data_IF_127876843229
#
_entry.id   IF_127876843229
#
_cell.length_a   1.000
_cell.length_b   1.000
_cell.length_c   1.000
_cell.angle_alpha   90.00
_cell.angle_beta   90.00
_cell.angle_gamma   90.00
#
_symmetry.space_group_name_H-M   'P 1'
#
loop_
_entity.id
_entity.type
_entity.pdbx_description
1 polymer ?
#
# COMPACT_ATOMS: atom_id res chain seq x y z
N UNK A 1 10.63 -74.81 46.12
CA UNK A 1 9.96 -73.69 46.75
C UNK A 1 10.85 -72.47 46.52
N UNK A 2 10.45 -71.37 45.34
CA UNK A 2 10.75 -69.99 45.15
C UNK A 2 9.66 -69.37 44.52
N UNK A 3 9.02 -68.57 45.59
CA UNK A 3 7.44 -67.41 45.13
C UNK A 3 8.63 -66.71 44.42
N UNK A 4 7.97 -66.32 43.21
CA UNK A 4 7.87 -64.91 42.70
C UNK A 4 7.11 -63.95 42.58
N UNK A 5 7.70 -63.21 43.49
CA UNK A 5 7.09 -62.34 44.06
C UNK A 5 6.61 -60.81 42.48
N UNK A 6 5.29 -60.93 42.62
CA UNK A 6 4.84 -59.77 41.25
C UNK A 6 5.08 -58.81 41.92
N UNK A 7 6.25 -57.74 41.74
CA UNK A 7 6.13 -56.38 42.76
C UNK A 7 5.24 -55.40 41.58
N UNK A 8 4.46 -55.26 41.80
CA UNK A 8 3.30 -54.15 42.01
C UNK A 8 4.24 -52.80 41.69
N UNK A 9 5.53 -52.36 40.93
CA UNK A 9 5.76 -51.27 41.10
C UNK A 9 4.19 -50.25 41.10
N UNK A 10 4.10 -49.14 41.61
CA UNK A 10 3.09 -48.31 41.52
C UNK A 10 2.40 -47.66 40.28
N UNK A 11 2.26 -48.51 39.85
CA UNK A 11 1.33 -48.27 38.12
C UNK A 11 0.71 -46.77 38.28
N UNK A 12 0.13 -46.15 38.94
CA UNK A 12 -0.72 -45.06 38.87
C UNK A 12 0.36 -43.78 38.99
N UNK A 13 1.64 -44.06 39.75
CA UNK A 13 3.01 -42.86 39.55
C UNK A 13 3.82 -43.13 38.13
N UNK A 14 3.64 -44.08 37.59
CA UNK A 14 4.36 -44.04 36.04
C UNK A 14 3.56 -43.72 35.32
N UNK A 15 2.17 -44.04 35.16
CA UNK A 15 0.90 -43.40 34.50
C UNK A 15 0.65 -41.93 34.21
N UNK A 16 0.50 -41.27 35.95
CA UNK A 16 0.45 -39.94 35.65
C UNK A 16 1.61 -39.16 35.25
N UNK A 17 2.73 -39.29 35.34
CA UNK A 17 3.44 -38.79 34.59
C UNK A 17 3.46 -38.99 32.97
N UNK A 18 3.00 -40.19 32.24
CA UNK A 18 3.00 -39.92 30.72
C UNK A 18 1.76 -39.21 30.68
N UNK A 19 0.55 -39.09 31.71
CA UNK A 19 -0.43 -38.45 31.43
C UNK A 19 -0.05 -36.86 31.73
N UNK A 20 0.70 -36.66 32.03
CA UNK A 20 1.39 -35.05 32.39
C UNK A 20 2.03 -34.43 31.08
N UNK A 21 3.11 -35.17 30.89
CA UNK A 21 3.93 -35.80 29.92
C UNK A 21 3.42 -35.30 28.24
N UNK A 22 2.02 -35.86 28.18
CA UNK A 22 1.15 -36.17 26.95
C UNK A 22 0.18 -34.65 26.68
N UNK A 23 -0.02 -34.35 28.04
CA UNK A 23 -0.34 -32.63 28.18
C UNK A 23 0.47 -31.72 27.70
N UNK A 24 1.34 -31.60 28.29
CA UNK A 24 2.65 -30.78 27.94
C UNK A 24 2.95 -30.73 26.53
N UNK A 25 2.83 -32.05 25.96
CA UNK A 25 2.95 -31.74 24.50
C UNK A 25 1.59 -31.39 23.81
N UNK A 26 0.89 -31.87 23.93
CA UNK A 26 -0.25 -31.31 23.46
C UNK A 26 -0.70 -29.98 23.74
N UNK A 27 -0.23 -29.17 24.81
CA UNK A 27 -0.20 -27.88 25.00
C UNK A 27 1.03 -26.93 23.83
N UNK A 28 1.78 -27.55 23.94
CA UNK A 28 2.74 -27.26 23.00
C UNK A 28 2.37 -27.38 21.97
N UNK A 29 1.88 -28.38 21.24
CA UNK A 29 1.16 -28.29 19.75
C UNK A 29 0.05 -27.45 19.57
N UNK A 30 -1.14 -26.88 20.66
CA UNK A 30 -2.08 -25.86 20.67
C UNK A 30 -1.22 -24.52 20.26
N UNK A 31 -0.51 -24.21 21.12
CA UNK A 31 0.29 -22.58 20.87
C UNK A 31 0.84 -22.64 19.01
N UNK A 32 1.49 -23.51 18.82
CA UNK A 32 2.00 -23.53 17.41
C UNK A 32 1.78 -22.95 16.63
N UNK A 33 0.70 -23.06 16.31
CA UNK A 33 -0.83 -23.12 14.86
C UNK A 33 -1.16 -21.37 14.86
N UNK A 34 -0.77 -20.52 15.81
CA UNK A 34 -1.30 -19.27 15.53
C UNK A 34 -0.28 -18.63 14.80
N UNK A 35 0.80 -18.76 14.42
CA UNK A 35 2.01 -17.58 13.82
C UNK A 35 1.92 -17.64 12.69
N UNK A 36 1.45 -18.05 12.21
CA UNK A 36 1.21 -17.90 10.28
C UNK A 36 0.20 -17.04 10.02
N UNK A 37 -0.62 -16.99 11.23
CA UNK A 37 -1.35 -15.35 10.35
C UNK A 37 -1.12 -14.02 10.41
N UNK A 38 -0.37 -13.99 11.51
CA UNK A 38 -0.01 -12.35 12.10
C UNK A 38 0.97 -12.35 10.84
N UNK A 39 1.97 -12.80 10.18
CA UNK A 39 2.91 -12.19 8.74
C UNK A 39 1.49 -11.57 7.82
N UNK A 40 0.85 -12.38 7.35
CA UNK A 40 -0.35 -12.45 6.49
C UNK A 40 -1.16 -11.07 6.46
N UNK A 41 -1.59 -10.90 8.27
CA UNK A 41 -2.09 -9.72 8.85
C UNK A 41 -1.53 -8.53 8.51
N UNK A 42 -0.14 -8.79 9.06
CA UNK A 42 0.56 -7.37 8.98
C UNK A 42 0.62 -7.03 7.69
N UNK A 43 1.01 -7.68 6.45
CA UNK A 43 1.21 -7.46 5.10
C UNK A 43 0.18 -6.58 4.76
N UNK A 44 -0.98 -7.14 5.56
CA UNK A 44 -2.66 -7.03 4.33
C UNK A 44 -2.45 -5.30 4.96
N UNK A 45 -2.06 -5.10 5.91
CA UNK A 45 -2.40 -3.97 7.26
C UNK A 45 -1.34 -2.85 6.37
N UNK A 46 -0.28 -2.89 5.99
CA UNK A 46 1.08 -2.17 5.47
C UNK A 46 0.54 -2.12 4.04
N UNK A 47 -0.13 -2.79 3.25
CA UNK A 47 -0.62 -2.76 2.00
C UNK A 47 -1.74 -1.29 1.78
N UNK A 48 -3.05 -2.00 2.43
CA UNK A 48 -3.69 -0.65 2.83
C UNK A 48 -3.39 0.71 3.13
N UNK A 49 -2.30 1.18 3.94
CA UNK A 49 -1.85 1.59 4.70
C UNK A 49 -0.58 2.13 3.16
N UNK A 50 0.02 1.26 2.13
CA UNK A 50 0.22 1.93 1.45
C UNK A 50 0.15 2.22 -0.14
N UNK A 51 -1.17 1.95 -0.07
CA UNK A 51 -2.41 2.93 -1.13
C UNK A 51 -2.58 4.10 -0.61
N UNK A 52 -3.05 3.96 0.58
CA UNK A 52 -3.76 5.33 1.01
C UNK A 52 -2.41 6.49 1.27
N UNK A 53 -1.40 5.56 1.55
CA UNK A 53 0.05 7.09 1.59
C UNK A 53 0.65 7.60 -0.03
N UNK A 54 0.58 6.47 -0.80
CA UNK A 54 0.44 6.29 -2.20
C UNK A 54 -0.57 7.45 -2.70
N UNK A 55 -1.58 7.27 -2.37
CA UNK A 55 -2.80 8.20 -2.69
C UNK A 55 -2.71 9.93 -2.68
N UNK A 56 -2.56 9.79 -1.00
CA UNK A 56 -2.05 10.95 -0.95
C UNK A 56 -0.74 11.48 -1.38
N UNK A 57 0.30 11.12 -1.36
CA UNK A 57 1.71 11.42 -2.42
C UNK A 57 0.76 11.88 -3.65
N UNK A 58 0.13 11.26 -4.59
CA UNK A 58 -0.78 11.64 -5.99
C UNK A 58 -1.43 12.52 -5.87
N UNK A 59 -2.22 12.80 -4.60
CA UNK A 59 -3.20 13.87 -4.75
C UNK A 59 -2.35 15.00 -4.36
N UNK A 60 -1.31 15.27 -3.47
CA UNK A 60 -0.65 16.08 -2.91
C UNK A 60 0.31 16.86 -4.26
N UNK A 61 0.83 15.85 -5.35
CA UNK A 61 1.74 16.39 -6.67
C UNK A 61 0.41 17.01 -7.54
N UNK A 62 -0.85 16.62 -7.56
CA UNK A 62 -1.90 17.26 -8.30
C UNK A 62 -2.36 18.23 -7.67
N UNK A 63 -2.47 18.75 -6.19
CA UNK A 63 -2.61 20.16 -6.15
C UNK A 63 -1.69 21.00 -6.46
N UNK A 64 0.11 20.49 -5.85
CA UNK A 64 0.84 21.38 -6.51
C UNK A 64 1.01 21.46 -8.46
N UNK A 65 0.52 21.35 -8.75
CA UNK A 65 0.78 20.88 -10.27
C UNK A 65 -0.88 22.16 -10.56
N UNK A 66 -1.75 21.78 -9.73
CA UNK A 66 -3.19 22.85 -10.11
C UNK A 66 -2.94 24.12 -9.20
N UNK A 67 -2.01 24.65 -8.23
CA UNK A 67 -1.65 25.63 -8.07
C UNK A 67 -0.58 26.93 -9.33
N UNK A 68 -1.52 28.25 -9.41
CA UNK A 68 -1.19 28.78 -10.36
C UNK A 68 -0.67 29.76 -9.38
N UNK A 69 0.94 29.65 -10.04
CA UNK A 69 2.03 30.77 -9.73
C UNK A 69 2.33 31.94 -10.77
N UNK A 70 2.06 32.90 -10.81
CA UNK A 70 2.45 33.88 -12.22
C UNK A 70 1.89 33.22 -13.44
N UNK A 71 2.57 32.97 -14.62
CA UNK A 71 2.43 32.85 -15.70
C UNK A 71 3.08 31.24 -15.73
N UNK A 72 3.14 30.51 -14.98
CA UNK A 72 3.64 29.33 -15.01
C UNK A 72 2.65 28.13 -14.40
N UNK A 73 1.91 27.44 -15.19
CA UNK A 73 0.34 26.63 -14.35
C UNK A 73 1.36 25.40 -14.84
N UNK A 74 1.16 24.15 -13.88
CA UNK A 74 1.55 22.73 -14.65
C UNK A 74 2.74 22.40 -14.37
N UNK A 75 3.66 22.89 -13.41
CA UNK A 75 4.51 22.54 -12.85
C UNK A 75 5.11 21.81 -11.85
N UNK A 76 5.54 20.45 -12.04
CA UNK A 76 5.62 19.10 -10.68
C UNK A 76 6.68 19.98 -9.94
N UNK A 77 6.56 19.19 -8.75
CA UNK A 77 7.70 19.57 -7.72
C UNK A 77 9.22 19.31 -8.00
N UNK A 78 10.31 20.00 -7.80
CA UNK A 78 12.05 19.41 -8.17
C UNK A 78 11.99 18.10 -6.85
N UNK A 79 11.78 18.23 -5.72
CA UNK A 79 11.80 17.24 -4.49
C UNK A 79 9.98 17.39 -3.98
N UNK A 80 10.15 16.28 -3.13
CA UNK A 80 9.01 15.84 -1.90
C UNK A 80 9.17 17.09 -0.92
N UNK A 81 9.67 18.17 -0.47
CA UNK A 81 10.02 18.82 0.70
C UNK A 81 9.13 20.15 0.32
N UNK A 82 9.23 20.33 -1.47
CA UNK A 82 7.84 21.27 -1.74
C UNK A 82 6.67 20.80 -1.70
N UNK A 83 5.97 19.86 -1.33
CA UNK A 83 4.65 19.25 -1.29
C UNK A 83 4.73 19.40 0.04
N UNK A 84 5.27 19.70 1.36
CA UNK A 84 4.86 20.26 2.75
C UNK A 84 5.19 21.57 2.54
N UNK A 85 5.64 22.44 2.09
CA UNK A 85 6.13 24.02 2.08
C UNK A 85 6.66 24.31 0.49
N UNK A 86 5.20 24.89 -0.26
CA UNK A 86 5.42 25.34 -1.59
C UNK A 86 6.43 26.78 -1.81
N UNK A 87 7.67 26.92 -2.06
CA UNK A 87 8.12 28.09 -2.11
C UNK A 87 7.62 29.28 -2.86
N UNK A 88 6.80 28.75 -3.91
CA UNK A 88 6.41 29.98 -4.71
C UNK A 88 5.51 30.33 -3.99
N UNK A 89 4.34 29.95 -3.25
CA UNK A 89 3.47 30.82 -2.87
C UNK A 89 3.86 31.67 -1.68
N UNK A 90 3.12 32.56 -1.38
CA UNK A 90 3.13 33.92 -0.25
C UNK A 90 2.71 33.64 0.68
N UNK A 91 1.90 32.46 1.07
CA UNK A 91 1.33 31.99 2.32
C UNK A 91 2.02 30.31 1.86
N UNK A 92 2.44 29.86 2.89
CA UNK A 92 2.71 28.47 3.47
C UNK A 92 1.61 27.58 3.04
N UNK A 93 1.34 27.33 1.61
CA UNK A 93 0.74 26.14 1.08
C UNK A 93 1.16 24.76 1.25
N UNK A 94 0.47 23.98 1.86
CA UNK A 94 1.05 22.39 2.26
C UNK A 94 0.06 21.73 1.40
N UNK A 95 0.54 20.95 0.77
CA UNK A 95 -0.53 20.19 -0.40
C UNK A 95 0.14 18.05 0.79
N UNK A 96 0.29 18.26 1.57
CA UNK A 96 0.32 16.87 2.11
C UNK A 96 0.87 17.11 3.74
N UNK A 97 0.34 16.60 4.70
CA UNK A 97 0.49 16.70 6.25
C UNK A 97 1.67 16.53 6.44
N UNK A 98 2.48 15.83 6.02
CA UNK A 98 3.86 15.00 6.59
C UNK A 98 4.58 14.42 4.85
N UNK A 99 5.75 14.12 5.18
CA UNK A 99 6.67 12.80 4.31
C UNK A 99 6.25 11.64 5.27
N UNK A 100 5.48 10.46 4.49
CA UNK A 100 5.18 9.51 4.91
C UNK A 100 5.98 8.63 4.53
N UNK A 101 6.91 7.95 5.19
CA UNK A 101 7.59 7.02 5.05
C UNK A 101 6.80 5.47 3.98
N UNK A 102 8.00 5.07 3.40
CA UNK A 102 7.05 3.35 2.42
C UNK A 102 6.60 2.49 3.82
N UNK A 103 5.40 2.24 3.68
CA UNK A 103 5.10 1.39 4.91
C UNK A 103 5.45 -0.25 4.64
N UNK A 104 5.93 -0.40 3.31
CA UNK A 104 6.64 -1.95 3.08
C UNK A 104 8.03 -1.79 3.70
N UNK A 105 8.78 -1.01 3.41
CA UNK A 105 10.34 -0.88 2.78
C UNK A 105 10.70 -0.17 4.61
N UNK A 106 10.01 0.90 5.19
CA UNK A 106 10.18 1.84 6.17
C UNK A 106 10.85 3.14 6.16
N UNK A 107 11.37 2.90 4.49
CA UNK A 107 12.22 3.86 4.58
C UNK A 107 12.07 4.97 2.95
N UNK A 108 12.62 5.13 2.43
CA UNK A 108 12.14 6.05 1.11
C UNK A 108 11.56 5.67 0.06
N UNK A 109 10.15 6.29 -0.45
CA UNK A 109 9.75 6.12 -1.91
C UNK A 109 10.71 6.11 -2.96
N UNK A 110 10.88 5.39 -3.62
CA UNK A 110 11.00 5.75 -5.18
C UNK A 110 10.51 6.65 -5.92
N UNK A 111 11.01 7.63 -6.25
CA UNK A 111 10.52 9.00 -7.11
C UNK A 111 10.57 8.78 -8.62
N UNK A 112 9.31 8.97 -9.35
CA UNK A 112 8.83 8.70 -10.35
C UNK A 112 8.77 10.29 -10.90
N UNK A 113 10.00 10.19 -11.69
CA UNK A 113 10.44 11.63 -12.55
C UNK A 113 9.95 11.58 -13.96
N UNK A 114 9.79 13.07 -14.13
CA UNK A 114 9.68 13.09 -15.90
C UNK A 114 10.74 13.66 -16.14
N UNK A 115 10.75 13.60 -17.54
CA UNK A 115 11.66 14.02 -19.04
C UNK A 115 13.10 14.90 -18.24
N UNK A 116 12.40 16.15 -17.80
CA UNK A 116 12.68 17.52 -16.67
C UNK A 116 13.05 17.22 -15.64
N UNK A 117 13.48 16.13 -15.06
CA UNK A 117 13.56 15.56 -13.93
C UNK A 117 12.94 15.99 -12.51
N UNK A 118 11.14 16.33 -12.58
CA UNK A 118 10.20 16.90 -11.72
C UNK A 118 9.57 15.41 -11.36
N UNK A 119 9.11 15.18 -10.13
CA UNK A 119 8.48 14.38 -9.35
C UNK A 119 7.18 14.80 -9.77
N UNK A 120 6.57 13.17 -10.53
CA UNK A 120 4.89 12.86 -11.24
C UNK A 120 4.96 12.12 -9.89
N UNK A 121 5.37 11.26 -9.46
CA UNK A 121 4.66 10.06 -8.58
C UNK A 121 5.54 9.32 -7.79
N UNK A 122 5.32 8.37 -7.11
CA UNK A 122 6.18 7.27 -6.26
C UNK A 122 6.03 6.14 -6.08
N UNK A 123 6.52 5.14 -5.76
CA UNK A 123 6.34 4.00 -5.72
C UNK A 123 7.29 2.98 -4.47
N UNK A 124 6.66 2.26 -3.68
CA UNK A 124 7.57 1.52 -3.34
C UNK A 124 9.10 0.76 -3.66
N UNK A 125 9.79 0.30 -3.51
CA UNK A 125 11.07 -0.46 -3.62
C UNK A 125 10.72 -2.34 -3.29
N UNK A 126 9.48 -2.21 -2.39
CA UNK A 126 9.23 -3.61 -2.00
C UNK A 126 8.76 -4.62 -3.56
N UNK A 127 9.78 -5.88 -3.46
CA UNK A 127 9.39 -7.04 -4.15
C UNK A 127 8.31 -7.56 -3.77
N UNK A 128 7.33 -7.60 -3.15
CA UNK A 128 6.66 -8.61 -1.90
C UNK A 128 5.46 -8.41 -2.92
N UNK A 129 4.50 -9.47 -2.75
CA UNK A 129 3.93 -10.02 -3.56
C UNK A 129 2.25 -8.88 -3.16
N UNK A 130 1.43 -8.46 -3.98
CA UNK A 130 0.31 -7.49 -3.40
C UNK A 130 -1.08 -8.39 -3.11
N UNK A 131 -1.79 -8.59 -1.94
CA UNK A 131 -2.96 -8.89 -1.73
C UNK A 131 -4.09 -8.89 -2.35
N UNK A 132 -4.23 -7.62 -3.21
CA UNK A 132 -5.21 -6.78 -3.54
C UNK A 132 -4.81 -7.10 -5.21
N UNK A 133 -5.89 -7.16 -5.93
CA UNK A 133 -5.26 -8.03 -7.19
C UNK A 133 -6.32 -7.23 -8.35
N UNK A 134 -7.33 -6.69 -7.40
CA UNK A 134 -8.25 -5.58 -8.57
C UNK A 134 -9.18 -4.87 -7.57
N UNK A 135 -10.44 -4.19 -8.37
CA UNK A 135 -11.15 -3.24 -7.32
C UNK A 135 -10.54 -2.12 -7.47
N UNK A 136 -9.27 -1.31 -8.43
CA UNK A 136 -9.35 -0.67 -8.03
C UNK A 136 -9.70 0.89 -8.72
N UNK A 137 -9.87 2.20 -8.71
CA UNK A 137 -10.21 3.37 -9.10
C UNK A 137 -9.31 2.95 -10.61
N UNK A 138 -10.07 3.94 -11.40
CA UNK A 138 -9.76 4.19 -13.33
C UNK A 138 -8.29 4.63 -12.61
N UNK A 139 -8.02 5.75 -12.14
CA UNK A 139 -6.59 6.00 -11.61
C UNK A 139 -5.32 5.39 -11.73
N UNK A 140 -5.87 4.13 -11.54
CA UNK A 140 -5.05 3.11 -10.54
C UNK A 140 -5.46 1.28 -11.15
N UNK A 141 -6.15 1.51 -12.61
CA UNK A 141 -6.11 0.68 -12.98
C UNK A 141 -4.71 -0.50 -13.69
N UNK A 142 -3.68 0.12 -14.03
CA UNK A 142 -2.27 -0.11 -13.88
C UNK A 142 -2.03 -1.39 -12.38
N UNK A 143 -2.39 -1.15 -11.46
CA UNK A 143 -1.97 -2.07 -10.08
C UNK A 143 -2.80 -3.68 -10.14
N UNK A 144 -3.81 -3.83 -11.41
CA UNK A 144 -4.38 -4.97 -10.97
C UNK A 144 -3.55 -5.77 -11.75
N UNK A 145 -3.32 -7.20 -11.35
CA UNK A 145 -2.53 -8.17 -11.69
C UNK A 145 -1.12 -8.19 -11.24
N UNK A 146 -0.87 -6.88 -10.76
CA UNK A 146 0.34 -6.84 -10.49
C UNK A 146 1.22 -7.74 -9.29
N UNK A 147 2.49 -8.37 -9.82
CA UNK A 147 3.30 -9.35 -9.46
C UNK A 147 3.98 -8.29 -8.43
N UNK A 148 4.32 -7.19 -8.15
CA UNK A 148 5.02 -6.92 -6.81
C UNK A 148 3.99 -5.33 -6.14
N UNK A 149 4.29 -5.01 -5.39
CA UNK A 149 4.21 -3.37 -4.77
C UNK A 149 5.20 -2.46 -6.03
N UNK A 150 6.39 -2.88 -6.04
CA UNK A 150 7.18 -2.05 -6.94
C UNK A 150 6.38 -1.73 -8.22
N UNK A 151 5.51 -2.29 -9.08
CA UNK A 151 4.73 -1.99 -9.76
C UNK A 151 3.67 -1.51 -9.93
N UNK A 152 3.51 -0.60 -8.41
CA UNK A 152 2.15 0.15 -7.60
C UNK A 152 3.24 1.50 -7.93
N UNK A 153 2.75 2.14 -9.25
CA UNK A 153 3.13 3.80 -9.74
C UNK A 153 1.96 4.84 -9.36
N UNK A 154 2.13 5.64 -8.01
CA UNK A 154 0.99 6.49 -7.68
C UNK A 154 1.52 7.79 -8.61
N UNK A 155 1.46 7.56 -9.55
CA UNK A 155 1.68 8.77 -10.54
C UNK A 155 0.67 9.95 -10.85
N UNK A 156 0.55 10.79 -10.77
CA UNK A 156 -0.91 11.65 -10.98
C UNK A 156 -0.16 12.29 -12.43
N UNK A 157 -1.29 12.02 -13.42
CA UNK A 157 -1.30 12.78 -14.83
C UNK A 157 -2.55 14.11 -15.12
N UNK A 158 -2.10 14.80 -15.55
CA UNK A 158 -3.00 16.13 -15.91
C UNK A 158 -4.07 15.18 -17.24
N UNK A 159 -5.60 15.37 -16.24
CA UNK A 159 -6.56 14.79 -17.50
C UNK A 159 -6.67 16.08 -18.30
N UNK A 160 -6.06 15.95 -19.63
CA UNK A 160 -6.41 16.44 -20.82
C UNK A 160 -8.05 16.46 -21.10
N UNK A 161 -8.75 17.91 -20.66
CA UNK A 161 -10.57 18.25 -21.01
C UNK A 161 -10.18 17.78 -22.45
N UNK A 162 -10.90 16.44 -22.44
CA UNK A 162 -11.68 16.38 -24.07
C UNK A 162 -12.65 17.19 -24.07
N UNK A 163 -12.24 18.31 -24.97
CA UNK A 163 -13.45 19.32 -25.93
C UNK A 163 -14.39 18.22 -26.54
N UNK A 164 -15.85 18.73 -25.34
CA UNK A 164 -17.20 17.90 -26.30
C UNK A 164 -17.38 18.18 -27.29
N UNK A 165 -17.11 17.55 -28.24
CA UNK A 165 -17.98 18.29 -30.05
C UNK A 165 -18.39 18.77 -29.91
N UNK A 166 -18.51 19.90 -30.53
CA UNK A 166 -19.42 20.94 -30.59
C UNK A 166 -20.42 20.46 -31.52
N UNK A 167 -21.49 20.89 -30.78
CA UNK A 167 -23.17 20.09 -31.63
C UNK A 167 -23.28 21.27 -32.76
N UNK A 168 -22.86 20.42 -34.02
CA UNK A 168 -23.38 21.35 -35.01
C UNK A 168 -24.82 21.50 -35.61
N UNK A 169 -25.35 22.34 -34.70
CA UNK A 169 -26.70 22.93 -35.30
C UNK A 169 -27.26 23.04 -36.48
N UNK A 170 -27.47 22.21 -37.24
CA UNK A 170 -28.10 22.13 -38.55
C UNK A 170 -29.02 23.44 -38.47
N UNK A 171 -28.82 24.47 -39.17
CA UNK A 171 -29.68 25.82 -39.89
C UNK A 171 -30.35 24.75 -41.03
N UNK A 172 -31.65 24.53 -40.33
CA UNK A 172 -32.67 24.07 -41.14
C UNK A 172 -32.89 25.25 -42.38
N UNK A 173 -32.45 25.23 -44.21
CA UNK A 173 -32.54 25.68 -44.70
C UNK A 173 -34.03 26.37 -44.88
N UNK A 174 -33.98 27.59 -45.46
CA UNK A 174 -35.09 28.34 -46.08
C UNK A 174 -35.21 27.91 -47.23
N UNK A 175 -36.61 27.03 -47.74
CA UNK A 175 -37.09 26.60 -49.11
C UNK A 175 -38.69 26.98 -49.34
N UNK A 176 -38.92 28.26 -49.75
CA UNK A 176 -40.66 28.23 -50.38
C UNK A 176 -41.54 28.11 -50.08
#
# INVERSE_FOLDING_TARGET
MRKAGFRHLDDERGAALLIVLLMVVVLGLAIGIAGSTWKSLTQRAREAELFWRGDQYRKAIGSYYRVKHGRAVGMFPRKLENLLQDPRSLGAERHIRRLYPDPMTGGEWQLIKDKSGRITGVKSSSTLEPFRQDGFPEEYEKFEGAESYSSWEFVYKPKKKKKAPAKKVKAGGKKT
#
